data_IF_399813317705
#
_entry.id   IF_399813317705
#
_cell.length_a   1.000
_cell.length_b   1.000
_cell.length_c   1.000
_cell.angle_alpha   90.00
_cell.angle_beta   90.00
_cell.angle_gamma   90.00
#
_symmetry.space_group_name_H-M   'P 1'
#
loop_
_entity.id
_entity.type
_entity.pdbx_description
1 polymer ?
#
# COMPACT_ATOMS: atom_id res chain seq x y z
N UNK A 1 -31.61 1.31 -27.56
CA UNK A 1 -31.04 2.38 -27.18
C UNK A 1 -31.04 1.72 -25.28
N UNK A 2 -29.72 1.36 -25.21
CA UNK A 2 -29.59 0.93 -23.44
C UNK A 2 -27.87 0.69 -23.53
N UNK A 3 -27.59 1.91 -22.24
CA UNK A 3 -26.15 2.46 -21.81
C UNK A 3 -25.38 1.52 -21.83
N UNK A 4 -24.37 1.72 -23.02
CA UNK A 4 -22.75 1.49 -23.00
C UNK A 4 -21.96 3.07 -22.55
N UNK A 5 -22.03 2.28 -21.07
CA UNK A 5 -20.56 3.53 -20.62
C UNK A 5 -20.42 3.01 -18.96
N UNK A 6 -19.77 2.45 -18.61
CA UNK A 6 -19.14 1.51 -17.71
C UNK A 6 -17.26 1.84 -17.86
N UNK A 7 -16.89 3.35 -18.14
CA UNK A 7 -15.88 3.68 -18.13
C UNK A 7 -14.98 3.79 -16.92
N UNK A 8 -14.34 3.21 -16.30
CA UNK A 8 -13.78 3.84 -14.67
C UNK A 8 -13.08 4.77 -14.81
N UNK A 9 -13.57 5.59 -14.48
CA UNK A 9 -12.55 7.14 -14.57
C UNK A 9 -12.14 7.12 -12.94
N UNK A 10 -10.86 7.46 -13.15
CA UNK A 10 -10.41 7.48 -12.11
C UNK A 10 -9.90 9.31 -11.96
N UNK A 11 -10.96 9.60 -10.97
CA UNK A 11 -10.95 11.17 -10.82
C UNK A 11 -10.46 11.42 -9.62
N UNK A 12 -9.07 11.82 -9.16
CA UNK A 12 -9.03 11.96 -7.61
C UNK A 12 -8.06 13.22 -7.42
N UNK A 13 -8.02 13.81 -5.99
CA UNK A 13 -7.33 14.59 -5.66
C UNK A 13 -6.65 14.53 -4.23
N UNK A 14 -5.43 14.72 -3.87
CA UNK A 14 -4.64 14.61 -2.67
C UNK A 14 -4.32 15.82 -2.60
N UNK A 15 -3.60 16.16 -1.09
CA UNK A 15 -3.24 17.36 -0.37
C UNK A 15 -2.13 16.87 0.10
N UNK A 16 -0.75 17.70 0.42
CA UNK A 16 0.88 17.53 0.99
C UNK A 16 0.27 17.38 2.05
N UNK A 17 -0.88 18.36 2.87
CA UNK A 17 -0.91 18.62 4.38
C UNK A 17 0.28 19.15 5.50
N UNK A 18 1.40 20.16 4.60
CA UNK A 18 2.95 20.36 5.04
C UNK A 18 2.24 21.92 5.29
N UNK A 19 1.51 22.77 5.36
CA UNK A 19 1.58 23.93 5.25
C UNK A 19 0.73 24.77 6.74
N UNK A 20 1.39 26.12 6.95
CA UNK A 20 0.84 26.21 8.37
C UNK A 20 -0.13 27.24 8.14
N UNK A 21 -1.25 27.44 8.87
CA UNK A 21 -2.69 27.84 8.80
C UNK A 21 -2.18 29.57 9.09
N UNK A 22 -1.47 29.78 7.80
CA UNK A 22 -0.89 31.33 8.28
C UNK A 22 -1.49 32.41 7.34
N UNK A 23 -1.99 31.88 5.70
CA UNK A 23 -2.50 32.38 4.68
C UNK A 23 -1.67 32.63 4.07
N UNK A 24 -0.10 32.12 3.85
CA UNK A 24 0.53 32.37 2.84
C UNK A 24 1.54 30.95 2.92
N UNK A 25 1.39 29.99 3.52
CA UNK A 25 2.14 29.20 3.43
C UNK A 25 1.02 28.09 2.43
N UNK A 26 1.90 27.14 1.34
CA UNK A 26 1.05 26.84 0.42
C UNK A 26 1.07 25.16 0.87
N UNK A 27 -0.22 24.65 0.73
CA UNK A 27 -0.52 23.08 0.61
C UNK A 27 -0.64 22.97 -0.70
N UNK A 28 0.43 21.91 -1.54
CA UNK A 28 0.26 21.51 -3.31
C UNK A 28 -0.94 20.12 -3.27
N UNK A 29 -1.54 20.43 -4.15
CA UNK A 29 -3.06 20.01 -4.55
C UNK A 29 -2.67 19.56 -5.61
N UNK A 30 -2.62 18.17 -6.19
CA UNK A 30 -3.00 17.14 -6.98
C UNK A 30 -3.87 16.36 -7.38
N UNK A 31 -3.89 16.74 -8.75
CA UNK A 31 -4.85 16.00 -9.57
C UNK A 31 -4.72 14.66 -10.19
N UNK A 32 -5.31 13.78 -9.96
CA UNK A 32 -4.54 12.67 -11.50
C UNK A 32 -6.35 12.67 -11.98
N UNK A 33 -6.81 12.11 -13.61
CA UNK A 33 -7.42 12.43 -14.10
C UNK A 33 -7.49 11.33 -15.48
N UNK A 34 -7.68 10.12 -15.25
CA UNK A 34 -7.30 9.04 -16.55
C UNK A 34 -8.98 8.19 -16.72
N UNK A 35 -8.93 7.49 -17.51
CA UNK A 35 -10.01 6.84 -18.34
C UNK A 35 -9.29 5.11 -17.72
N UNK A 36 -9.20 4.22 -16.90
CA UNK A 36 -8.37 3.34 -16.37
C UNK A 36 -7.15 3.58 -16.43
N UNK A 37 -6.11 2.59 -16.49
CA UNK A 37 -4.54 3.10 -17.02
C UNK A 37 -4.41 4.58 -17.82
N UNK A 38 -4.96 5.09 -19.06
CA UNK A 38 -5.13 5.62 -19.63
C UNK A 38 -4.91 7.53 -18.97
N UNK A 39 -3.97 8.23 -19.25
CA UNK A 39 -3.84 9.44 -18.54
C UNK A 39 -4.38 10.16 -19.78
N UNK A 40 -5.49 11.30 -19.23
CA UNK A 40 -6.24 11.99 -20.33
C UNK A 40 -5.37 13.39 -20.16
N UNK A 41 -4.57 14.12 -20.69
CA UNK A 41 -3.90 15.32 -21.19
C UNK A 41 -4.93 16.36 -21.57
N UNK A 42 -4.67 17.23 -21.22
CA UNK A 42 -5.09 18.24 -20.95
C UNK A 42 -6.26 18.41 -21.07
N UNK A 43 -7.36 17.60 -19.95
CA UNK A 43 -8.47 17.89 -19.17
C UNK A 43 -8.10 19.16 -18.27
N UNK A 44 -9.01 20.02 -18.58
CA UNK A 44 -8.80 21.40 -17.75
C UNK A 44 -9.94 21.07 -16.20
N UNK A 45 -9.13 20.90 -15.61
CA UNK A 45 -9.89 20.43 -13.80
C UNK A 45 -10.29 22.22 -13.15
N UNK A 46 -11.15 22.46 -12.21
CA UNK A 46 -11.55 23.49 -12.06
C UNK A 46 -11.59 22.77 -10.39
N UNK A 47 -10.63 23.82 -9.85
CA UNK A 47 -11.12 23.66 -7.99
C UNK A 47 -11.49 24.57 -7.68
N UNK A 48 -12.20 24.15 -6.52
CA UNK A 48 -12.77 25.31 -5.72
C UNK A 48 -12.68 25.74 -3.74
N UNK A 49 -12.38 25.90 -3.35
CA UNK A 49 -12.77 25.89 -1.56
C UNK A 49 -13.64 26.39 -0.75
N UNK A 50 -13.88 25.47 0.19
CA UNK A 50 -15.16 25.47 1.06
C UNK A 50 -14.75 27.01 1.95
N UNK A 51 -13.88 26.96 2.17
CA UNK A 51 -13.58 28.49 3.28
C UNK A 51 -13.39 30.05 2.75
N UNK A 52 -13.60 31.18 3.46
CA UNK A 52 -13.52 32.35 2.95
C UNK A 52 -11.94 32.72 2.64
N UNK A 53 -11.62 32.14 3.64
CA UNK A 53 -9.62 32.40 3.95
C UNK A 53 -8.80 31.50 3.68
N UNK A 54 -9.98 30.69 2.13
CA UNK A 54 -8.04 29.73 1.68
C UNK A 54 -8.40 29.99 0.23
N UNK A 55 -7.38 30.02 -0.05
CA UNK A 55 -6.92 31.10 -1.50
C UNK A 55 -6.05 30.27 -2.33
N UNK A 56 -6.27 29.58 -3.32
CA UNK A 56 -5.00 29.32 -4.32
C UNK A 56 -4.17 30.62 -5.04
N UNK A 57 -2.93 30.10 -5.46
CA UNK A 57 -2.04 30.81 -6.29
C UNK A 57 -2.20 31.75 -6.82
N UNK A 58 -3.67 32.08 -7.44
CA UNK A 58 -4.29 33.21 -7.76
C UNK A 58 -5.22 34.31 -7.04
N UNK A 59 -4.89 33.77 -6.25
CA UNK A 59 -5.64 35.21 -4.67
C UNK A 59 -7.20 34.55 -4.93
N UNK A 60 -7.94 33.77 -5.13
CA UNK A 60 -8.99 33.23 -5.93
C UNK A 60 -9.68 32.02 -4.85
N UNK A 61 -10.48 31.82 -4.12
CA UNK A 61 -11.65 31.16 -4.30
C UNK A 61 -11.45 29.54 -5.15
N UNK A 62 -11.34 29.74 -6.34
CA UNK A 62 -11.13 29.05 -7.24
C UNK A 62 -10.11 29.33 -8.51
N UNK A 63 -9.53 28.38 -8.73
CA UNK A 63 -8.36 28.00 -10.03
C UNK A 63 -8.89 27.37 -10.98
N UNK A 64 -8.14 27.76 -11.85
CA UNK A 64 -8.18 26.32 -13.36
C UNK A 64 -6.91 25.31 -13.44
N UNK A 65 -6.37 24.27 -13.40
CA UNK A 65 -5.51 23.82 -13.93
C UNK A 65 -5.52 22.58 -15.17
N UNK A 66 -4.60 22.56 -16.12
CA UNK A 66 -5.17 21.41 -17.04
C UNK A 66 -4.18 20.09 -16.98
N UNK A 67 -4.69 18.92 -17.08
CA UNK A 67 -3.67 17.38 -16.81
C UNK A 67 -2.37 17.64 -17.60
N UNK A 68 -1.15 17.39 -17.33
CA UNK A 68 -0.37 17.22 -18.57
C UNK A 68 -0.04 15.41 -18.60
N UNK A 69 0.62 14.79 -19.87
CA UNK A 69 0.72 13.30 -20.44
C UNK A 69 0.48 12.74 -19.44
N UNK A 70 0.36 12.79 -17.87
CA UNK A 70 0.63 11.42 -17.11
C UNK A 70 -0.88 11.88 -16.55
N UNK A 71 -1.63 12.61 -16.84
CA UNK A 71 -3.21 12.63 -16.50
C UNK A 71 -3.03 13.59 -15.36
N UNK A 72 -1.79 14.21 -14.98
CA UNK A 72 -1.88 15.12 -13.43
C UNK A 72 -1.79 16.36 -13.35
N UNK A 73 -2.18 17.69 -12.54
CA UNK A 73 -2.62 18.64 -12.44
C UNK A 73 -2.59 19.01 -11.36
N UNK A 74 -1.52 20.31 -10.70
CA UNK A 74 -1.60 20.60 -9.58
C UNK A 74 -1.58 22.13 -9.82
N UNK A 75 -2.12 22.31 -8.41
CA UNK A 75 -2.80 23.86 -7.62
C UNK A 75 -2.56 23.75 -6.16
N UNK A 76 -1.63 25.13 -6.33
CA UNK A 76 -1.42 25.82 -4.38
C UNK A 76 -2.17 26.20 -3.80
N UNK A 77 -2.72 25.75 -2.20
CA UNK A 77 -3.81 26.58 -1.29
C UNK A 77 -3.05 26.91 -0.10
N UNK A 78 -3.44 27.72 0.02
CA UNK A 78 -3.06 28.62 1.31
C UNK A 78 -4.05 28.90 2.23
N UNK A 79 -4.49 28.81 3.15
CA UNK A 79 -5.56 29.48 4.46
C UNK A 79 -4.82 30.06 5.62
N UNK A 80 -5.84 30.88 6.22
CA UNK A 80 -5.65 30.63 7.61
C UNK A 80 -6.89 29.74 8.30
N UNK A 81 -7.18 28.70 8.17
CA UNK A 81 -7.99 27.66 8.62
C UNK A 81 -7.22 26.30 8.75
N UNK A 82 -7.02 25.84 9.65
CA UNK A 82 -6.39 24.38 10.08
C UNK A 82 -7.04 23.70 8.83
N UNK A 83 -8.49 23.77 8.57
CA UNK A 83 -8.92 22.92 7.91
C UNK A 83 -9.65 23.08 6.46
N UNK A 84 -9.73 22.79 5.75
CA UNK A 84 -10.32 22.95 4.30
C UNK A 84 -10.50 22.04 3.02
N UNK A 85 -11.84 21.75 3.39
CA UNK A 85 -12.35 20.91 2.33
C UNK A 85 -12.13 21.89 0.70
N UNK A 86 -11.31 21.25 -0.30
CA UNK A 86 -11.12 21.30 -1.73
C UNK A 86 -12.29 20.04 -2.67
N UNK A 87 -13.08 21.19 -3.72
CA UNK A 87 -13.71 20.16 -5.11
C UNK A 87 -12.63 20.46 -5.71
N UNK A 88 -13.21 19.53 -6.58
CA UNK A 88 -12.61 19.38 -8.26
C UNK A 88 -13.65 18.88 -9.05
N UNK A 89 -13.79 19.47 -10.19
CA UNK A 89 -14.83 19.00 -11.37
C UNK A 89 -13.70 19.21 -12.60
N UNK A 90 -14.69 18.46 -13.40
CA UNK A 90 -14.15 18.18 -14.39
C UNK A 90 -14.80 18.09 -15.62
N UNK A 91 -15.44 18.79 -16.74
CA UNK A 91 -16.29 18.56 -18.28
C UNK A 91 -15.31 17.43 -18.98
N UNK A 92 -15.52 16.38 -19.33
CA UNK A 92 -14.94 15.84 -20.46
C UNK A 92 -15.95 14.92 -20.96
N UNK A 93 -15.94 14.52 -22.41
CA UNK A 93 -16.97 14.06 -23.02
C UNK A 93 -18.47 14.31 -23.05
N UNK A 94 -18.58 15.58 -22.50
CA UNK A 94 -20.20 15.75 -22.38
C UNK A 94 -20.53 15.66 -20.96
N UNK A 95 -19.20 14.93 -19.70
CA UNK A 95 -19.96 14.16 -18.62
C UNK A 95 -19.27 15.33 -17.82
N UNK A 96 -19.61 15.06 -16.25
CA UNK A 96 -19.56 15.84 -15.24
C UNK A 96 -19.04 14.74 -14.18
N UNK A 97 -17.44 14.85 -13.51
CA UNK A 97 -16.98 14.56 -12.41
C UNK A 97 -16.77 15.36 -11.92
N UNK A 98 -17.27 14.72 -10.28
CA UNK A 98 -16.47 15.55 -9.36
C UNK A 98 -15.82 14.68 -8.09
N UNK A 99 -14.95 15.66 -7.36
CA UNK A 99 -14.18 14.60 -5.91
C UNK A 99 -13.76 15.70 -5.36
N UNK A 100 -13.26 15.00 -3.80
CA UNK A 100 -12.84 16.26 -2.87
C UNK A 100 -11.91 15.44 -2.33
N UNK A 101 -11.10 16.79 -1.63
CA UNK A 101 -10.04 15.85 -0.71
C UNK A 101 -9.95 16.82 0.77
N UNK A 102 -9.81 16.65 2.22
CA UNK A 102 -9.65 17.46 2.84
C UNK A 102 -8.02 18.16 3.02
N UNK A 103 -7.71 19.40 3.23
CA UNK A 103 -6.60 20.37 3.34
C UNK A 103 -6.28 20.48 4.27
N UNK A 104 -5.12 20.06 5.44
CA UNK A 104 -4.97 20.35 6.48
C UNK A 104 -3.84 20.98 6.68
N UNK A 105 -3.77 22.21 7.62
CA UNK A 105 -2.88 23.31 7.86
C UNK A 105 -3.12 22.92 9.20
N UNK A 106 -1.23 23.21 9.40
CA UNK A 106 -1.36 23.15 11.13
C UNK A 106 -1.66 24.71 12.04
N UNK A 107 -1.83 24.74 12.87
CA UNK A 107 -2.29 25.88 13.30
C UNK A 107 -1.20 27.10 13.66
N UNK A 108 -1.25 27.89 12.96
CA UNK A 108 -0.31 28.96 13.04
C UNK A 108 0.13 29.53 14.51
N UNK A 109 -0.82 29.85 14.94
CA UNK A 109 -0.54 30.16 16.41
C UNK A 109 -0.16 29.18 18.01
N UNK A 110 -0.19 28.23 16.81
CA UNK A 110 -0.08 26.79 18.07
C UNK A 110 1.25 27.42 19.10
N UNK A 111 1.59 26.97 19.79
CA UNK A 111 2.51 27.42 20.86
C UNK A 111 2.58 26.43 21.46
N UNK A 112 2.03 25.82 21.26
CA UNK A 112 2.61 23.77 22.36
C UNK A 112 3.65 23.44 21.81
N UNK A 113 4.48 22.96 23.32
CA UNK A 113 5.74 21.93 22.73
C UNK A 113 5.54 20.96 22.92
N UNK A 114 5.58 19.93 22.13
CA UNK A 114 5.26 18.70 21.40
C UNK A 114 5.76 17.48 20.97
N UNK A 115 6.43 16.89 21.20
CA UNK A 115 6.35 15.18 20.61
C UNK A 115 5.44 14.34 20.26
N UNK A 116 5.06 14.44 19.26
CA UNK A 116 3.73 13.06 19.13
C UNK A 116 4.56 12.65 17.83
N UNK A 117 4.07 11.26 18.02
CA UNK A 117 4.42 9.82 16.82
C UNK A 117 3.33 9.47 16.18
N UNK A 118 3.60 8.59 14.94
CA UNK A 118 2.65 7.90 14.16
C UNK A 118 3.17 6.56 13.47
N UNK A 119 2.09 5.54 13.80
CA UNK A 119 3.27 3.90 13.11
C UNK A 119 2.81 3.96 11.73
N UNK A 120 3.99 4.00 10.98
CA UNK A 120 3.86 3.59 9.66
C UNK A 120 3.20 2.23 9.50
N UNK A 121 3.95 1.50 10.03
CA UNK A 121 4.06 -0.03 10.04
C UNK A 121 4.05 -0.78 11.07
N UNK A 122 2.98 -1.86 11.50
CA UNK A 122 2.98 -2.54 12.79
C UNK A 122 3.31 -3.97 13.02
N UNK A 123 3.03 -4.71 13.17
CA UNK A 123 3.06 -6.70 13.48
C UNK A 123 4.15 -6.69 12.66
N UNK A 124 5.41 -6.40 12.42
CA UNK A 124 6.11 -7.33 11.62
C UNK A 124 6.62 -8.45 12.36
N UNK A 125 7.40 -9.12 11.78
CA UNK A 125 7.89 -10.60 11.86
C UNK A 125 8.58 -10.69 12.69
N UNK A 126 8.80 -11.56 13.61
CA UNK A 126 10.20 -11.91 14.57
C UNK A 126 11.03 -12.45 14.07
N UNK A 127 11.92 -12.50 13.12
CA UNK A 127 12.86 -12.45 12.61
C UNK A 127 13.83 -12.21 12.34
N UNK A 128 13.97 -10.99 13.28
CA UNK A 128 15.34 -10.23 13.46
C UNK A 128 15.22 -9.37 12.30
N UNK A 129 14.94 -9.45 10.99
CA UNK A 129 14.71 -8.31 9.31
C UNK A 129 13.56 -7.52 8.82
N UNK A 130 12.58 -8.45 9.25
CA UNK A 130 11.15 -7.68 9.36
C UNK A 130 10.85 -6.15 10.44
N UNK A 131 10.64 -4.83 9.81
CA UNK A 131 10.72 -3.71 10.23
C UNK A 131 9.67 -3.18 11.06
N UNK A 132 9.16 -2.86 12.02
CA UNK A 132 8.12 -1.50 12.60
C UNK A 132 8.64 -0.37 12.26
N UNK A 133 7.59 0.61 12.03
CA UNK A 133 8.29 2.24 11.38
C UNK A 133 7.42 2.92 12.02
N UNK A 134 8.22 3.94 13.50
CA UNK A 134 7.54 4.62 13.67
C UNK A 134 8.07 6.25 13.40
N UNK A 135 7.29 6.98 13.21
CA UNK A 135 7.89 8.58 12.85
C UNK A 135 7.05 9.34 14.47
N UNK A 136 8.47 10.28 14.40
CA UNK A 136 8.30 11.17 15.76
C UNK A 136 8.31 12.41 14.92
N UNK A 137 7.67 13.43 14.96
CA UNK A 137 7.57 14.96 14.99
C UNK A 137 7.65 15.78 16.37
N UNK A 138 8.61 16.49 16.27
CA UNK A 138 8.83 17.46 17.30
C UNK A 138 8.54 18.98 16.80
N UNK A 139 7.35 19.98 17.14
CA UNK A 139 7.10 21.41 17.75
C UNK A 139 7.58 21.65 18.82
N UNK A 140 7.96 22.85 18.67
CA UNK A 140 8.46 23.81 19.66
C UNK A 140 7.94 25.28 19.39
N UNK A 141 6.94 25.91 20.22
CA UNK A 141 6.25 26.60 19.64
C UNK A 141 5.63 26.81 18.64
N UNK A 142 4.95 25.51 18.39
CA UNK A 142 4.16 24.96 17.17
C UNK A 142 4.82 24.73 16.29
N UNK A 143 6.11 25.42 15.69
CA UNK A 143 6.97 25.17 14.56
C UNK A 143 7.81 23.76 14.66
N UNK A 144 8.08 23.16 13.47
CA UNK A 144 8.81 22.21 13.29
C UNK A 144 10.11 22.70 13.97
N UNK A 145 10.27 21.44 15.41
CA UNK A 145 11.84 21.68 15.53
C UNK A 145 12.87 20.70 14.73
N UNK A 146 13.85 21.55 14.09
CA UNK A 146 15.18 20.60 13.34
C UNK A 146 16.25 20.99 13.97
N UNK A 147 17.27 20.03 13.77
CA UNK A 147 18.45 19.28 14.41
C UNK A 147 18.04 19.25 16.21
N UNK A 148 16.98 18.54 16.84
CA UNK A 148 16.59 18.22 18.02
C UNK A 148 17.35 16.65 18.16
N UNK A 149 18.01 16.47 19.45
CA UNK A 149 17.98 15.25 19.70
C UNK A 149 17.32 14.26 20.61
N UNK A 150 16.65 13.11 20.00
CA UNK A 150 15.92 12.49 20.51
C UNK A 150 16.17 10.84 20.67
N UNK A 151 16.30 10.73 22.26
CA UNK A 151 16.78 9.34 22.62
C UNK A 151 14.98 8.46 22.76
N UNK A 152 15.67 7.13 22.52
CA UNK A 152 14.32 5.82 23.06
C UNK A 152 14.76 5.69 23.83
N UNK A 153 13.49 4.83 24.30
CA UNK A 153 14.01 3.63 25.51
C UNK A 153 12.31 2.74 25.15
N UNK A 154 12.17 1.29 25.96
CA UNK A 154 11.27 0.67 25.25
C UNK A 154 10.86 0.00 26.30
N UNK A 155 9.92 -0.73 26.45
CA UNK A 155 9.23 -0.89 27.84
C UNK A 155 8.20 -2.64 27.18
N UNK A 156 8.29 -3.27 27.89
CA UNK A 156 9.45 -3.65 29.20
C UNK A 156 11.19 -3.38 28.62
N UNK A 157 11.83 -3.28 29.87
CA UNK A 157 13.21 -3.36 29.38
C UNK A 157 14.18 -4.70 29.10
N UNK A 158 13.07 -5.59 29.28
CA UNK A 158 13.36 -7.01 28.84
C UNK A 158 13.00 -7.31 27.54
N UNK A 159 12.40 -6.83 26.72
CA UNK A 159 12.17 -6.73 25.36
C UNK A 159 13.45 -6.96 24.79
N UNK A 160 13.61 -7.74 23.46
CA UNK A 160 14.69 -8.08 22.43
C UNK A 160 14.76 -7.17 21.33
N UNK A 161 12.97 -6.17 21.30
CA UNK A 161 13.21 -5.36 20.07
C UNK A 161 14.36 -4.51 19.86
N UNK A 162 14.70 -4.22 18.62
CA UNK A 162 16.08 -3.76 18.64
C UNK A 162 15.44 -2.13 17.99
N UNK A 163 15.95 -0.98 18.15
CA UNK A 163 15.59 0.43 17.73
C UNK A 163 16.61 0.74 16.80
N UNK A 164 16.33 1.05 15.61
CA UNK A 164 17.70 1.58 14.93
C UNK A 164 16.90 3.52 14.15
N UNK A 165 18.01 4.37 14.40
CA UNK A 165 18.59 4.51 15.17
C UNK A 165 18.42 4.29 16.86
N UNK A 166 19.41 4.46 17.13
CA UNK A 166 19.02 4.15 18.82
C UNK A 166 19.05 6.14 20.04
N UNK A 167 19.23 6.31 18.50
CA UNK A 167 19.22 7.87 18.59
C UNK A 167 19.42 8.41 17.35
N UNK A 168 18.24 10.02 17.03
CA UNK A 168 18.75 10.81 15.91
C UNK A 168 18.33 12.09 16.78
N UNK A 169 18.33 12.87 14.87
CA UNK A 169 18.37 14.37 15.05
C UNK A 169 17.03 14.27 14.02
N UNK A 170 15.61 15.44 14.58
CA UNK A 170 14.87 16.10 13.84
C UNK A 170 15.48 16.63 12.22
N UNK A 171 14.79 16.20 11.52
CA UNK A 171 15.17 17.15 10.31
C UNK A 171 14.46 18.47 9.71
N UNK A 172 14.12 18.97 8.78
CA UNK A 172 14.00 20.22 8.40
C UNK A 172 12.39 20.34 8.50
N UNK A 173 11.75 19.25 8.42
CA UNK A 173 10.09 19.47 8.91
C UNK A 173 9.94 19.24 10.30
N UNK A 174 10.94 18.86 11.18
CA UNK A 174 10.94 18.41 12.55
C UNK A 174 10.37 16.80 12.96
N UNK A 175 11.02 15.90 11.91
CA UNK A 175 10.69 14.87 12.02
C UNK A 175 11.79 13.57 12.15
N UNK A 176 11.83 12.48 12.33
CA UNK A 176 12.50 11.62 12.69
C UNK A 176 11.87 10.16 12.43
N UNK A 177 12.28 9.94 11.20
CA UNK A 177 11.66 8.18 11.14
C UNK A 177 13.11 7.11 12.00
N UNK A 178 12.18 6.41 12.42
CA UNK A 178 12.67 5.11 13.18
C UNK A 178 12.57 3.52 13.10
N UNK A 179 13.37 2.47 13.10
CA UNK A 179 13.05 1.07 12.35
C UNK A 179 13.84 0.62 13.39
N UNK A 180 12.32 -0.75 13.50
CA UNK A 180 12.64 -1.53 15.13
C UNK A 180 12.50 -3.11 14.51
N UNK A 181 13.21 -3.63 15.01
CA UNK A 181 12.96 -5.36 14.77
C UNK A 181 13.09 -5.86 15.85
N UNK A 182 12.62 -7.10 15.52
CA UNK A 182 12.51 -7.73 16.73
C UNK A 182 13.22 -9.76 16.03
N UNK A 183 13.60 -9.94 17.49
CA UNK A 183 13.86 -11.89 17.11
C UNK A 183 12.54 -12.83 18.06
N UNK A 184 11.81 -11.73 18.77
CA UNK A 184 10.87 -12.82 19.32
C UNK A 184 9.20 -12.19 19.20
N UNK A 185 8.65 -13.19 19.45
CA UNK A 185 7.09 -12.23 19.17
C UNK A 185 6.52 -12.21 20.32
N UNK A 186 6.29 -10.66 20.60
CA UNK A 186 6.09 -9.75 21.62
C UNK A 186 5.40 -8.30 21.23
N UNK A 187 5.32 -7.61 22.22
CA UNK A 187 4.26 -5.95 22.24
C UNK A 187 5.11 -5.56 23.13
N UNK A 188 5.70 -4.45 22.37
CA UNK A 188 6.95 -3.11 23.00
C UNK A 188 5.98 -1.93 23.05
N UNK A 189 6.55 -1.45 23.86
CA UNK A 189 6.23 0.36 24.30
C UNK A 189 7.21 0.52 23.88
N UNK A 190 7.55 1.96 23.34
CA UNK A 190 8.66 2.40 22.56
C UNK A 190 8.26 4.19 22.98
N UNK A 191 8.81 4.68 24.10
CA UNK A 191 9.14 5.53 24.25
C UNK A 191 10.35 6.92 23.61
N UNK A 192 9.61 7.92 23.59
CA UNK A 192 10.88 9.10 22.93
C UNK A 192 11.43 10.26 23.77
N UNK A 193 12.19 10.89 23.80
CA UNK A 193 12.35 12.51 24.44
C UNK A 193 13.34 13.24 24.06
N UNK A 194 12.44 14.20 23.38
CA UNK A 194 13.50 15.70 23.00
C UNK A 194 14.68 16.00 23.76
N UNK A 195 15.74 15.76 23.59
CA UNK A 195 16.79 16.14 25.18
C UNK A 195 16.29 17.65 25.31
N UNK A 196 17.25 18.26 23.99
CA UNK A 196 17.64 19.80 24.60
C UNK A 196 15.93 20.40 25.34
N UNK A 197 14.67 20.07 24.39
CA UNK A 197 13.54 21.21 25.24
C UNK A 197 12.83 20.07 25.83
N UNK A 198 13.39 19.47 26.57
CA UNK A 198 12.97 18.40 27.43
C UNK A 198 11.24 18.02 27.60
N UNK A 199 10.80 17.76 26.26
CA UNK A 199 9.61 17.52 25.76
C UNK A 199 9.50 15.77 25.74
N UNK A 200 8.61 15.12 26.21
CA UNK A 200 8.87 13.45 26.21
C UNK A 200 7.06 13.06 25.07
N UNK A 201 7.39 11.69 24.74
CA UNK A 201 5.92 11.49 23.46
C UNK A 201 5.09 10.74 24.69
N UNK A 202 4.50 10.47 24.32
CA UNK A 202 3.14 9.60 24.70
C UNK A 202 3.62 8.19 23.98
N UNK A 203 3.62 6.81 24.97
CA UNK A 203 4.27 6.08 24.72
C UNK A 203 3.87 5.51 23.56
N UNK A 204 4.18 4.77 22.10
CA UNK A 204 4.03 3.99 20.94
C UNK A 204 4.03 2.11 21.56
N UNK A 205 2.65 2.17 21.18
CA UNK A 205 2.90 0.46 21.04
C UNK A 205 3.11 -0.17 19.89
N UNK A 206 4.00 -0.82 20.31
CA UNK A 206 4.16 -1.95 18.71
C UNK A 206 4.11 -3.32 18.86
N UNK A 207 3.58 -3.94 18.38
CA UNK A 207 3.83 -5.42 18.03
C UNK A 207 4.45 -6.72 17.38
N UNK A 208 5.26 -7.47 17.39
CA UNK A 208 5.92 -8.55 17.08
C UNK A 208 5.14 -9.74 16.85
N UNK A 209 4.90 -10.46 15.49
CA UNK A 209 4.10 -11.68 15.40
C UNK A 209 5.21 -12.69 14.92
N UNK A 210 5.52 -13.83 15.35
CA UNK A 210 5.93 -14.92 15.04
C UNK A 210 6.39 -15.04 13.53
N UNK A 211 7.38 -15.55 13.79
CA UNK A 211 8.36 -16.09 12.33
C UNK A 211 7.18 -17.33 11.56
N UNK A 212 6.43 -17.02 10.90
CA UNK A 212 6.18 -17.79 10.00
C UNK A 212 7.05 -18.88 9.50
N UNK A 213 7.35 -20.02 9.32
CA UNK A 213 8.17 -20.93 8.96
C UNK A 213 7.99 -20.54 7.34
N UNK A 214 9.32 -20.97 6.50
CA UNK A 214 9.35 -21.75 5.28
C UNK A 214 8.42 -22.66 5.56
N UNK A 215 7.49 -23.29 4.63
CA UNK A 215 6.95 -24.46 4.37
C UNK A 215 6.84 -25.37 3.03
N UNK A 216 6.84 -26.66 2.95
CA UNK A 216 7.25 -27.24 1.43
C UNK A 216 6.26 -28.00 1.77
N UNK A 217 4.93 -27.97 0.78
CA UNK A 217 4.12 -28.82 0.55
C UNK A 217 4.08 -29.94 -0.82
N UNK A 218 4.31 -31.34 -1.23
CA UNK A 218 4.58 -31.61 -1.65
C UNK A 218 3.37 -33.12 -1.93
N UNK A 219 2.89 -33.42 -2.92
CA UNK A 219 1.83 -34.30 -3.18
C UNK A 219 2.03 -34.83 -5.07
N UNK A 220 1.40 -36.08 -5.01
CA UNK A 220 0.83 -37.13 -6.55
C UNK A 220 -0.08 -36.13 -6.44
N UNK A 221 -0.62 -35.69 -7.91
CA UNK A 221 -2.48 -35.17 -8.67
C UNK A 221 -1.90 -36.32 -9.88
N UNK A 222 -3.50 -37.21 -9.71
CA UNK A 222 -4.11 -38.21 -10.93
C UNK A 222 -4.85 -37.12 -11.31
N UNK A 223 -4.61 -37.00 -13.07
CA UNK A 223 -5.71 -36.42 -13.88
C UNK A 223 -6.56 -37.51 -14.26
N UNK A 224 -8.03 -37.28 -14.10
CA UNK A 224 -8.78 -38.09 -14.86
C UNK A 224 -10.03 -37.57 -15.38
N UNK A 225 -10.15 -37.72 -16.97
CA UNK A 225 -11.15 -36.90 -17.49
C UNK A 225 -11.35 -37.27 -18.99
N UNK A 226 -12.55 -37.07 -19.76
CA UNK A 226 -12.16 -37.50 -20.92
C UNK A 226 -11.40 -36.42 -22.27
N UNK A 227 -10.61 -36.64 -23.02
CA UNK A 227 -9.98 -35.75 -23.73
C UNK A 227 -11.29 -34.79 -24.35
N UNK A 228 -10.13 -33.42 -23.74
CA UNK A 228 -10.90 -32.02 -24.56
C UNK A 228 -12.27 -31.27 -23.41
N UNK A 229 -11.79 -32.12 -21.93
CA UNK A 229 -13.05 -31.15 -21.10
C UNK A 229 -12.15 -30.24 -19.79
N UNK A 230 -12.25 -29.38 -19.63
CA UNK A 230 -12.16 -28.38 -18.42
C UNK A 230 -12.21 -29.45 -17.72
N UNK A 231 -11.04 -29.84 -16.67
CA UNK A 231 -10.65 -30.28 -15.69
C UNK A 231 -10.93 -29.82 -13.82
N UNK A 232 -11.49 -29.86 -13.14
CA UNK A 232 -11.24 -29.60 -11.49
C UNK A 232 -10.25 -30.05 -10.84
N UNK A 233 -9.48 -29.30 -9.77
CA UNK A 233 -8.35 -30.40 -9.15
C UNK A 233 -8.50 -29.05 -8.01
N UNK A 234 -8.06 -29.36 -6.44
CA UNK A 234 -7.47 -28.43 -5.72
C UNK A 234 -6.37 -29.30 -5.23
N UNK A 235 -5.08 -28.41 -5.61
CA UNK A 235 -3.85 -29.01 -5.15
C UNK A 235 -3.76 -28.62 -3.75
N UNK A 236 -3.56 -27.16 -2.68
CA UNK A 236 -3.60 -26.98 -1.41
C UNK A 236 -4.82 -27.38 -1.12
N UNK A 237 -4.11 -27.40 0.10
CA UNK A 237 -5.54 -28.63 1.31
C UNK A 237 -6.76 -27.32 1.32
N UNK A 238 -7.67 -27.37 2.45
CA UNK A 238 -9.06 -26.49 2.56
C UNK A 238 -8.61 -25.45 3.69
N UNK A 239 -7.79 -25.86 4.04
CA UNK A 239 -6.54 -24.58 5.17
C UNK A 239 -5.33 -23.59 4.47
N UNK A 240 -5.19 -24.03 3.12
CA UNK A 240 -3.77 -23.28 3.00
C UNK A 240 -4.11 -21.61 2.80
N UNK A 241 -3.68 -21.01 3.29
CA UNK A 241 -3.58 -19.30 3.44
C UNK A 241 -2.41 -18.73 2.51
N UNK A 242 -2.49 -17.82 2.03
CA UNK A 242 -2.07 -17.48 0.91
C UNK A 242 -0.79 -15.84 2.25
N UNK A 243 -0.08 -16.11 2.96
CA UNK A 243 0.00 -14.37 3.82
C UNK A 243 0.98 -13.69 2.41
N UNK A 244 0.54 -12.18 2.82
CA UNK A 244 0.69 -11.26 2.01
C UNK A 244 2.23 -10.50 3.09
N UNK A 245 3.45 -10.42 1.62
CA UNK A 245 4.63 -10.24 1.74
C UNK A 245 5.31 -11.73 1.95
N UNK A 246 5.15 -12.68 1.23
CA UNK A 246 5.90 -13.79 1.26
C UNK A 246 6.68 -14.11 0.20
N UNK A 247 7.44 -14.26 -0.84
CA UNK A 247 7.89 -15.61 -1.22
C UNK A 247 7.14 -17.00 -1.84
N UNK A 248 6.74 -17.64 -2.75
CA UNK A 248 6.40 -18.37 -2.85
C UNK A 248 6.62 -19.58 -4.36
N UNK A 249 6.79 -20.74 -4.63
CA UNK A 249 7.11 -21.47 -6.19
C UNK A 249 6.57 -22.77 -6.12
N UNK A 250 6.13 -22.93 -7.18
CA UNK A 250 5.30 -23.92 -7.62
C UNK A 250 5.98 -24.73 -8.48
N UNK A 251 6.04 -26.34 -8.74
CA UNK A 251 6.69 -26.86 -9.52
C UNK A 251 5.76 -28.39 -10.01
N UNK A 252 5.82 -28.85 -10.87
CA UNK A 252 5.27 -29.92 -11.15
C UNK A 252 5.66 -30.51 -12.44
N UNK A 253 6.22 -31.92 -11.77
CA UNK A 253 6.40 -32.50 -13.16
C UNK A 253 6.07 -33.33 -14.18
N UNK A 254 6.98 -33.46 -15.37
CA UNK A 254 6.03 -33.79 -16.86
C UNK A 254 5.31 -32.94 -16.92
N UNK A 255 5.70 -32.19 -17.97
CA UNK A 255 5.15 -31.01 -18.77
C UNK A 255 4.08 -30.87 -19.48
N UNK A 256 4.46 -32.33 -20.79
CA UNK A 256 4.01 -32.47 -21.73
C UNK A 256 2.77 -32.02 -22.34
N UNK A 257 1.64 -31.69 -21.48
CA UNK A 257 0.29 -31.91 -21.57
C UNK A 257 -1.09 -30.66 -21.09
N UNK A 258 -0.18 -30.55 -19.89
CA UNK A 258 -1.26 -29.44 -19.05
C UNK A 258 -0.89 -27.67 -19.77
N UNK A 259 -2.38 -27.38 -19.74
CA UNK A 259 -2.79 -25.86 -19.90
C UNK A 259 -3.98 -25.36 -19.37
N UNK A 260 -3.90 -24.62 -18.57
CA UNK A 260 -4.19 -24.21 -17.43
C UNK A 260 -5.28 -23.43 -17.92
N UNK A 261 -6.57 -23.39 -18.12
CA UNK A 261 -7.83 -22.45 -18.15
C UNK A 261 -8.95 -21.83 -17.46
N UNK A 262 -9.06 -20.58 -17.76
CA UNK A 262 -10.25 -19.70 -17.37
C UNK A 262 -10.84 -20.31 -15.76
N UNK A 263 -11.24 -19.13 -15.07
CA UNK A 263 -12.18 -19.93 -13.58
C UNK A 263 -12.96 -18.71 -13.91
N UNK A 264 -14.38 -18.92 -13.49
CA UNK A 264 -15.70 -18.04 -13.10
C UNK A 264 -15.67 -17.11 -12.01
N UNK A 265 -15.15 -18.00 -11.14
CA UNK A 265 -16.00 -17.42 -9.70
C UNK A 265 -14.12 -17.88 -8.63
N UNK A 266 -12.95 -18.06 -8.71
CA UNK A 266 -12.17 -18.79 -7.92
C UNK A 266 -10.75 -17.81 -8.29
N UNK A 267 -10.34 -17.63 -7.03
CA UNK A 267 -8.76 -17.10 -6.58
C UNK A 267 -7.52 -18.14 -6.90
N UNK A 268 -7.20 -18.21 -8.08
CA UNK A 268 -6.16 -17.91 -9.02
C UNK A 268 -5.26 -18.95 -10.17
N UNK A 269 -4.64 -18.22 -11.00
CA UNK A 269 -3.81 -18.72 -12.25
C UNK A 269 -4.05 -18.77 -13.41
N UNK A 270 -4.14 -18.20 -14.32
CA UNK A 270 -3.32 -18.25 -15.94
C UNK A 270 -2.40 -18.26 -16.64
N UNK A 271 -1.70 -19.37 -16.64
CA UNK A 271 -0.82 -19.49 -17.61
C UNK A 271 -1.71 -19.49 -18.90
N UNK A 272 -0.46 -18.68 -19.96
CA UNK A 272 -0.75 -18.29 -21.02
C UNK A 272 -1.48 -16.90 -20.88
N UNK A 273 -0.89 -16.03 -20.45
CA UNK A 273 -0.32 -14.78 -21.18
C UNK A 273 -1.13 -15.39 -22.96
N UNK A 274 -2.61 -14.87 -23.72
CA UNK A 274 -2.33 -13.19 -22.97
C UNK A 274 -3.53 -13.04 -22.49
N UNK A 275 -3.62 -13.64 -21.39
CA UNK A 275 -4.43 -13.02 -20.04
C UNK A 275 -5.52 -13.75 -18.99
N UNK A 276 -5.63 -14.49 -17.81
CA UNK A 276 -6.66 -13.60 -16.85
C UNK A 276 -5.84 -13.22 -15.73
N UNK A 277 -6.39 -12.71 -15.13
CA UNK A 277 -6.39 -11.13 -13.61
C UNK A 277 -7.38 -12.59 -13.02
N UNK A 278 -7.04 -12.06 -11.33
CA UNK A 278 -8.11 -11.92 -10.47
C UNK A 278 -7.86 -10.36 -9.55
N UNK A 279 -8.77 -9.66 -10.08
CA UNK A 279 -8.74 -8.38 -9.82
C UNK A 279 -10.33 -8.06 -8.96
N UNK A 280 -10.15 -8.14 -7.39
CA UNK A 280 -10.44 -7.12 -7.27
C UNK A 280 -9.15 -6.05 -6.62
N UNK A 281 -9.28 -5.39 -8.01
CA UNK A 281 -9.01 -3.75 -8.59
C UNK A 281 -7.25 -3.79 -8.69
N UNK A 282 -6.92 -3.75 -10.14
CA UNK A 282 -6.19 -3.28 -11.16
C UNK A 282 -5.07 -3.75 -10.86
N UNK A 283 -4.21 -3.97 -12.50
CA UNK A 283 -3.52 -5.17 -13.28
C UNK A 283 -2.23 -4.94 -12.40
N UNK A 284 -1.67 -6.17 -11.65
CA UNK A 284 -0.53 -6.92 -11.96
C UNK A 284 -0.17 -8.06 -12.51
N UNK A 285 0.88 -7.48 -13.44
CA UNK A 285 1.36 -8.55 -14.42
C UNK A 285 1.69 -9.63 -13.47
N UNK A 286 1.27 -10.51 -13.41
CA UNK A 286 1.75 -12.26 -12.86
C UNK A 286 2.14 -12.89 -13.85
N UNK A 287 3.33 -12.30 -14.52
CA UNK A 287 3.95 -13.56 -15.81
C UNK A 287 4.24 -14.65 -15.25
N UNK A 288 3.25 -15.51 -15.45
CA UNK A 288 2.97 -17.16 -15.66
C UNK A 288 3.26 -17.62 -13.66
N UNK A 289 2.39 -18.39 -13.50
CA UNK A 289 2.86 -19.48 -12.82
C UNK A 289 3.71 -20.40 -13.32
N UNK A 290 4.78 -20.15 -12.70
CA UNK A 290 6.40 -20.45 -13.27
C UNK A 290 6.32 -22.44 -12.91
N UNK A 291 5.82 -22.79 -13.70
CA UNK A 291 5.85 -24.54 -13.18
C UNK A 291 7.15 -24.92 -12.78
N UNK A 292 8.21 -24.09 -13.32
CA UNK A 292 9.64 -24.80 -13.37
C UNK A 292 10.19 -24.24 -11.78
N UNK A 293 9.60 -23.99 -10.29
CA UNK A 293 9.73 -23.73 -9.25
C UNK A 293 10.21 -22.49 -9.10
N UNK A 294 10.06 -21.31 -10.16
CA UNK A 294 10.77 -19.96 -9.50
C UNK A 294 9.87 -19.43 -8.65
N UNK A 295 10.13 -18.44 -7.83
CA UNK A 295 9.73 -17.60 -6.92
C UNK A 295 8.68 -16.65 -7.57
N UNK A 296 7.57 -16.51 -6.79
CA UNK A 296 6.80 -15.32 -6.76
C UNK A 296 6.31 -14.92 -5.22
N UNK A 297 6.39 -13.24 -5.61
CA UNK A 297 5.72 -12.97 -4.35
C UNK A 297 4.27 -12.09 -4.25
N UNK A 298 3.73 -12.67 -3.12
CA UNK A 298 2.54 -12.44 -2.64
C UNK A 298 2.09 -10.87 -2.00
N UNK A 299 1.36 -10.28 -2.93
CA UNK A 299 1.27 -8.47 -1.93
C UNK A 299 -0.28 -8.42 -1.48
N UNK A 300 -0.91 -9.73 -1.93
CA UNK A 300 -1.91 -9.53 -1.21
C UNK A 300 -2.37 -10.99 -0.47
N UNK A 301 -2.67 -11.33 0.83
CA UNK A 301 -2.96 -12.59 1.06
C UNK A 301 -4.58 -13.11 0.78
N UNK A 302 -4.09 -14.42 1.20
CA UNK A 302 -6.32 -15.02 1.00
C UNK A 302 -6.35 -16.80 1.29
N UNK A 303 -7.41 -16.82 2.04
CA UNK A 303 -7.07 -18.08 1.38
C UNK A 303 -7.66 -18.73 0.23
N UNK A 304 -7.45 -19.96 -0.13
CA UNK A 304 -7.60 -20.43 -1.73
C UNK A 304 -9.50 -20.77 -1.68
N UNK A 305 -10.07 -20.53 -3.00
CA UNK A 305 -11.52 -21.29 -3.26
C UNK A 305 -10.77 -22.48 -4.02
N UNK A 306 -11.33 -23.55 -4.09
CA UNK A 306 -11.08 -24.70 -4.43
C UNK A 306 -10.89 -25.38 -5.88
N UNK A 307 -10.63 -24.37 -6.10
CA UNK A 307 -11.22 -24.81 -7.64
C UNK A 307 -9.28 -24.36 -9.15
N UNK A 308 -8.92 -24.85 -9.32
CA UNK A 308 -8.00 -25.11 -10.39
C UNK A 308 -8.96 -25.37 -11.57
N UNK A 309 -8.47 -25.05 -12.77
CA UNK A 309 -8.63 -25.29 -14.03
C UNK A 309 -7.65 -25.87 -14.90
N UNK A 310 -7.95 -26.95 -15.74
CA UNK A 310 -6.83 -27.99 -16.50
C UNK A 310 -7.45 -27.97 -17.59
N UNK A 311 -6.77 -28.11 -18.79
CA UNK A 311 -6.77 -28.73 -19.87
C UNK A 311 -5.82 -29.64 -20.39
N UNK A 312 -5.87 -31.01 -20.51
CA UNK A 312 -4.64 -32.09 -20.88
C UNK A 312 -4.88 -32.72 -22.15
N UNK A 313 -3.85 -33.48 -22.92
CA UNK A 313 -4.08 -34.15 -23.78
C UNK A 313 -3.95 -35.55 -23.32
N UNK A 314 -3.11 -35.27 -22.24
CA UNK A 314 -2.71 -37.14 -21.55
C UNK A 314 -3.44 -37.03 -20.34
N UNK A 315 -4.69 -38.02 -20.33
CA UNK A 315 -5.64 -38.81 -19.33
C UNK A 315 -5.43 -39.92 -18.14
N UNK A 316 -5.12 -39.83 -17.12
CA UNK A 316 -4.75 -41.16 -16.12
C UNK A 316 -3.41 -40.95 -15.78
N UNK A 317 -3.09 -39.90 -16.48
CA UNK A 317 -1.10 -39.96 -15.73
C UNK A 317 -0.96 -39.05 -14.61
N UNK A 318 -0.19 -39.45 -13.68
CA UNK A 318 -0.14 -38.95 -11.95
C UNK A 318 1.01 -38.43 -12.76
N UNK A 319 0.86 -36.73 -11.96
CA UNK A 319 1.97 -35.76 -11.82
C UNK A 319 2.39 -35.17 -10.46
N UNK A 320 3.54 -35.17 -9.99
CA UNK A 320 3.96 -34.85 -8.79
C UNK A 320 4.00 -33.61 -9.12
N UNK A 321 3.98 -32.55 -7.92
CA UNK A 321 3.79 -31.44 -7.42
C UNK A 321 4.71 -30.79 -6.56
N UNK A 322 5.19 -29.87 -6.07
CA UNK A 322 6.28 -29.42 -5.27
C UNK A 322 5.62 -27.86 -5.08
N UNK A 323 5.02 -27.23 -4.08
CA UNK A 323 4.60 -26.32 -3.76
C UNK A 323 5.62 -25.56 -2.41
N UNK A 324 6.17 -24.26 -2.57
CA UNK A 324 7.30 -23.92 -1.46
C UNK A 324 6.70 -23.12 -0.77
N UNK A 325 6.32 -22.29 0.26
CA UNK A 325 6.81 -21.03 1.06
C UNK A 325 7.51 -21.59 1.21
N UNK A 326 8.52 -19.85 -0.02
CA UNK A 326 10.26 -19.28 0.38
C UNK A 326 10.34 -18.59 1.44
N UNK A 327 9.54 -18.07 2.48
CA UNK A 327 9.59 -17.29 3.24
C UNK A 327 9.75 -15.59 2.75
N UNK A 328 9.87 -14.66 3.77
CA UNK A 328 9.86 -13.23 2.95
C UNK A 328 10.94 -12.69 2.35
N UNK A 329 11.82 -13.86 2.16
CA UNK A 329 13.18 -13.33 1.69
C UNK A 329 13.34 -14.40 0.38
N UNK A 330 14.03 -14.44 -0.28
CA UNK A 330 15.06 -15.46 -1.57
C UNK A 330 16.53 -15.38 -0.99
N UNK A 331 16.90 -16.60 -0.24
CA UNK A 331 17.89 -16.92 -0.02
C UNK A 331 18.72 -17.55 -1.23
#
# INVERSE_FOLDING_TARGET
MNEKSNSNVIFLITSSNTASADGVSYNEIICVFSFGDMPINGAQVSFHTSHQNAKFSNDQRSITAHTDSEGKCRVLLASTEESVLVFALVNYNNQNYSTSTTSVFSDHNNTDNELFSYVLKNNAQADGKDTNYIVYKLLVNGQPKENEYITFDKLPATSSANIAPAFGVTDSYGQLLITITDTKAESVFITAHAVTENIYAEPQFISFIPEVPASTIEGDITIKGPRSLLGHFGLLGEDFVFEPGRYYSFHLSNRADIRVASCPKGTLFNGLNNRCALLNDDPVLLDDFNIEGRPFYCSRGGSIMKEYFYSTTNIGETHHFIFKDLGTSLS
#
